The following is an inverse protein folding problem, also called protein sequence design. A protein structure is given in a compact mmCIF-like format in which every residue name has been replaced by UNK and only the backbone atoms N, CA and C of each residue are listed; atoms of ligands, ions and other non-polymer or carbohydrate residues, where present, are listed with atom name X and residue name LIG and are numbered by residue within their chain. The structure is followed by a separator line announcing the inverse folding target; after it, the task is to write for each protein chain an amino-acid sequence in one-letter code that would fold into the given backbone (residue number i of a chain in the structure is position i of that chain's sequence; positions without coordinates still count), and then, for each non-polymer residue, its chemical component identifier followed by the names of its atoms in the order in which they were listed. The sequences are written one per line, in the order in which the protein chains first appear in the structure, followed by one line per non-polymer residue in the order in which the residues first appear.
data_IF_768057833892
#
_entry.id   IF_768057833892
#
_cell.length_a   1.000
_cell.length_b   1.000
_cell.length_c   1.000
_cell.angle_alpha   90.00
_cell.angle_beta   90.00
_cell.angle_gamma   90.00
#
_symmetry.space_group_name_H-M   'P 1'
#
loop_
_entity.id
_entity.type
_entity.pdbx_description
1 polymer ?
#
# COMPACT_ATOMS: atom_id res chain seq x y z
N UNK A 1 -1.71 -5.64 20.98
CA UNK A 1 -2.97 -6.78 20.28
C UNK A 1 -3.01 -6.45 19.04
N UNK A 2 -2.64 -6.76 18.22
CA UNK A 2 -2.84 -5.74 16.88
C UNK A 2 -2.57 -7.17 15.62
N UNK A 3 -3.51 -7.93 15.25
CA UNK A 3 -3.69 -9.05 14.21
C UNK A 3 -5.12 -9.61 14.14
N UNK A 4 -6.06 -8.59 13.21
CA UNK A 4 -7.62 -9.44 13.16
C UNK A 4 -7.68 -8.05 11.91
N UNK A 5 -7.54 -7.16 11.22
CA UNK A 5 -7.68 -6.53 10.03
C UNK A 5 -7.46 -6.51 8.98
N UNK A 6 -6.46 -7.83 8.57
CA UNK A 6 -6.12 -7.98 7.47
C UNK A 6 -6.94 -8.96 6.28
N UNK A 7 -8.03 -9.67 6.80
CA UNK A 7 -8.55 -10.89 6.34
C UNK A 7 -9.55 -10.43 5.61
N UNK A 8 -10.32 -9.51 5.58
CA UNK A 8 -11.79 -8.41 5.18
C UNK A 8 -11.63 -8.09 3.56
N UNK A 9 -10.42 -7.64 3.41
CA UNK A 9 -10.23 -6.63 2.00
C UNK A 9 -10.40 -7.43 0.99
N UNK A 10 -10.46 -8.87 0.76
CA UNK A 10 -9.86 -9.44 -0.21
C UNK A 10 -11.12 -10.71 -0.71
N UNK A 11 -12.35 -10.59 0.17
CA UNK A 11 -13.52 -11.43 -0.32
C UNK A 11 -14.63 -10.41 -0.69
N UNK A 12 -14.44 -8.95 -0.80
CA UNK A 12 -15.86 -7.88 -0.59
C UNK A 12 -15.67 -7.94 -2.55
N UNK A 13 -14.49 -7.87 -3.18
CA UNK A 13 -14.78 -7.78 -4.40
C UNK A 13 -15.41 -8.99 -5.45
N UNK A 14 -16.10 -10.13 -4.56
CA UNK A 14 -16.68 -10.92 -5.29
C UNK A 14 -18.10 -10.61 -5.30
N UNK A 15 -18.27 -10.06 -4.78
CA UNK A 15 -19.84 -9.64 -4.23
C UNK A 15 -20.48 -8.66 -5.72
N UNK A 16 -19.14 -7.93 -6.19
CA UNK A 16 -19.90 -7.24 -6.95
C UNK A 16 -20.56 -7.47 -8.45
N UNK A 17 -19.93 -8.77 -8.62
CA UNK A 17 -19.97 -9.52 -10.04
C UNK A 17 -20.88 -11.35 -9.61
N UNK A 18 -21.60 -11.45 -8.65
CA UNK A 18 -22.57 -12.31 -9.23
C UNK A 18 -21.77 -13.73 -8.56
N UNK A 19 -20.84 -13.87 -7.86
CA UNK A 19 -20.16 -14.63 -7.43
C UNK A 19 -20.36 -14.75 -5.81
N UNK A 20 -20.54 -16.44 -5.61
CA UNK A 20 -20.34 -16.71 -4.61
C UNK A 20 -19.59 -18.09 -4.30
N UNK A 21 -18.88 -17.57 -2.77
CA UNK A 21 -17.41 -18.53 -2.84
C UNK A 21 -18.23 -19.65 -1.22
N UNK A 22 -17.64 -20.89 -1.56
CA UNK A 22 -18.25 -22.04 -0.61
C UNK A 22 -16.55 -22.69 -0.11
N UNK A 23 -16.48 -22.58 1.04
CA UNK A 23 -15.58 -22.89 1.28
C UNK A 23 -15.66 -24.61 2.49
N UNK A 24 -15.62 -25.63 2.12
CA UNK A 24 -15.89 -26.77 3.18
C UNK A 24 -14.93 -27.99 3.26
N UNK A 25 -14.18 -28.38 4.21
CA UNK A 25 -13.12 -29.16 4.16
C UNK A 25 -12.46 -29.10 3.65
N UNK A 26 -11.25 -27.78 3.58
CA UNK A 26 -10.51 -27.39 3.24
C UNK A 26 -10.20 -27.38 1.67
N UNK A 27 -11.70 -27.50 1.02
CA UNK A 27 -11.93 -27.14 -0.48
C UNK A 27 -12.70 -25.85 -0.58
N UNK A 28 -12.48 -25.22 -1.92
CA UNK A 28 -13.34 -23.95 -2.04
C UNK A 28 -14.01 -24.56 -3.24
N UNK A 29 -14.77 -23.67 -3.64
CA UNK A 29 -15.93 -23.30 -4.95
C UNK A 29 -16.15 -22.31 -5.05
N UNK A 30 -16.19 -21.56 -5.92
CA UNK A 30 -16.88 -20.54 -6.49
C UNK A 30 -17.72 -20.46 -8.29
N UNK A 31 -19.06 -20.06 -7.67
CA UNK A 31 -20.61 -20.04 -8.13
C UNK A 31 -20.50 -18.48 -9.22
N UNK A 32 -20.76 -18.40 -10.15
CA UNK A 32 -21.17 -17.80 -11.01
C UNK A 32 -23.16 -17.95 -11.44
N UNK A 33 -23.55 -17.20 -10.71
CA UNK A 33 -25.41 -17.41 -11.39
C UNK A 33 -25.57 -19.36 -11.13
N UNK A 34 -25.04 -19.83 -9.93
CA UNK A 34 -25.34 -21.18 -9.64
C UNK A 34 -23.96 -21.99 -10.56
N UNK A 35 -23.31 -21.51 -11.77
CA UNK A 35 -22.68 -22.66 -12.78
C UNK A 35 -21.51 -22.50 -11.76
N UNK A 36 -20.71 -23.33 -11.54
CA UNK A 36 -19.41 -23.64 -11.23
C UNK A 36 -17.82 -23.29 -11.87
N UNK A 37 -17.79 -21.98 -11.88
CA UNK A 37 -16.57 -21.28 -12.62
C UNK A 37 -15.10 -21.87 -12.17
N UNK A 38 -14.93 -22.35 -10.84
CA UNK A 38 -13.52 -22.54 -10.43
C UNK A 38 -13.91 -23.67 -9.10
N UNK A 39 -12.60 -24.00 -8.55
CA UNK A 39 -12.88 -25.16 -7.90
C UNK A 39 -11.15 -25.23 -7.70
N UNK A 40 -10.75 -25.82 -5.85
CA UNK A 40 -9.72 -26.07 -5.59
C UNK A 40 -9.37 -26.43 -4.30
N UNK A 41 -8.53 -26.92 -3.87
CA UNK A 41 -8.26 -26.91 -2.39
C UNK A 41 -7.42 -26.25 -1.51
N UNK A 42 -7.40 -26.23 -0.20
CA UNK A 42 -6.61 -25.05 0.23
C UNK A 42 -5.72 -26.24 1.35
N UNK A 43 -4.16 -25.41 1.21
CA UNK A 43 -3.52 -26.69 1.68
C UNK A 43 -2.30 -25.65 2.44
N UNK A 44 -1.96 -25.81 3.47
CA UNK A 44 -1.01 -24.69 4.41
C UNK A 44 -1.17 -23.29 4.50
N UNK A 45 -2.99 -23.27 3.95
CA UNK A 45 -3.40 -21.57 3.87
C UNK A 45 -3.08 -21.18 2.58
N UNK A 46 -2.50 -21.73 1.55
CA UNK A 46 -2.60 -21.67 -0.11
C UNK A 46 -3.73 -22.15 -0.37
N UNK A 47 -4.12 -21.13 -1.64
CA UNK A 47 -5.35 -21.59 -2.30
C UNK A 47 -4.89 -22.54 -4.08
N UNK A 48 -4.71 -23.47 -4.17
CA UNK A 48 -4.30 -24.47 -4.88
C UNK A 48 -6.02 -24.57 -6.19
N UNK A 49 -5.47 -24.25 -7.46
CA UNK A 49 -6.83 -24.82 -8.14
C UNK A 49 -6.79 -26.18 -8.93
N UNK A 50 -8.16 -26.61 -9.08
CA UNK A 50 -7.86 -27.88 -9.73
C UNK A 50 -7.59 -27.44 -11.20
N UNK A 51 -7.22 -28.21 -12.42
CA UNK A 51 -6.99 -28.64 -13.35
C UNK A 51 -7.95 -28.96 -13.90
N UNK A 52 -8.47 -28.32 -15.17
CA UNK A 52 -9.86 -28.26 -15.80
C UNK A 52 -9.40 -29.46 -16.68
N UNK A 53 -10.66 -30.89 -16.49
CA UNK A 53 -10.13 -31.91 -16.96
C UNK A 53 -11.21 -32.42 -18.16
N UNK A 54 -11.15 -31.18 -19.16
CA UNK A 54 -11.14 -31.57 -20.32
C UNK A 54 -11.00 -30.21 -21.32
N UNK A 55 -9.92 -30.47 -22.51
CA UNK A 55 -9.75 -28.87 -23.13
C UNK A 55 -10.89 -29.59 -24.49
N UNK A 56 -12.46 -29.03 -24.17
CA UNK A 56 -13.14 -28.80 -25.36
C UNK A 56 -13.03 -27.85 -26.13
N UNK A 57 -12.50 -28.05 -27.21
CA UNK A 57 -11.95 -27.76 -28.40
C UNK A 57 -12.89 -26.21 -28.65
N UNK A 58 -13.53 -25.57 -27.77
CA UNK A 58 -14.31 -24.16 -28.18
C UNK A 58 -14.31 -23.26 -27.35
N UNK A 59 -12.74 -22.35 -27.81
CA UNK A 59 -12.45 -21.35 -27.16
C UNK A 59 -12.94 -20.06 -28.22
N UNK A 60 -14.67 -20.32 -27.80
CA UNK A 60 -15.76 -19.08 -27.66
C UNK A 60 -15.17 -18.37 -26.79
N UNK A 61 -13.85 -17.47 -26.32
CA UNK A 61 -13.93 -16.68 -25.18
C UNK A 61 -15.19 -15.79 -25.12
N UNK A 62 -15.58 -16.03 -24.32
CA UNK A 62 -17.08 -15.33 -23.64
C UNK A 62 -16.16 -14.41 -22.44
N UNK A 63 -14.66 -14.10 -22.50
CA UNK A 63 -14.69 -12.50 -22.11
C UNK A 63 -15.30 -11.91 -22.81
N UNK A 64 -16.26 -11.63 -22.30
CA UNK A 64 -16.93 -10.36 -22.29
C UNK A 64 -15.08 -9.66 -21.66
N UNK A 65 -15.18 -8.37 -23.73
CA UNK A 65 -14.32 -7.41 -23.57
C UNK A 65 -15.12 -6.24 -23.18
N UNK A 66 -15.25 -6.16 -21.64
CA UNK A 66 -14.75 -4.35 -21.32
C UNK A 66 -13.44 -4.72 -21.71
N UNK A 67 -13.13 -3.32 -22.19
CA UNK A 67 -11.74 -2.67 -22.59
C UNK A 67 -11.74 -2.28 -21.36
N UNK A 68 -10.95 -3.32 -20.89
CA UNK A 68 -10.02 -3.19 -19.14
C UNK A 68 -9.09 -1.53 -19.76
N UNK A 69 -9.74 -0.60 -18.57
CA UNK A 69 -9.42 0.79 -18.82
C UNK A 69 -7.82 0.20 -17.75
N UNK A 70 -7.04 1.40 -18.48
CA UNK A 70 -5.45 1.36 -17.98
C UNK A 70 -5.44 1.60 -16.20
N UNK A 71 -6.51 2.43 -15.85
CA UNK A 71 -7.01 2.25 -14.38
C UNK A 71 -7.20 1.33 -13.58
N UNK A 72 -7.82 -0.19 -14.28
CA UNK A 72 -8.42 -1.49 -13.49
C UNK A 72 -6.92 -2.57 -14.16
N UNK A 73 -6.24 -2.11 -14.64
CA UNK A 73 -4.37 -3.09 -14.99
C UNK A 73 -3.52 -2.44 -13.66
N UNK A 74 -3.55 -0.62 -14.10
CA UNK A 74 -2.77 -0.72 -12.88
C UNK A 74 -3.66 -1.08 -11.48
N UNK A 75 -4.53 -0.95 -11.10
CA UNK A 75 -5.26 -1.29 -9.59
C UNK A 75 -4.56 -3.02 -9.17
N UNK A 76 -4.98 -4.06 -10.65
CA UNK A 76 -4.80 -5.26 -10.00
C UNK A 76 -3.15 -5.41 -9.91
N UNK A 77 -1.76 -4.67 -10.93
CA UNK A 77 -0.77 -4.72 -10.45
C UNK A 77 -0.07 -3.87 -9.18
N UNK A 78 -1.21 -3.53 -8.45
CA UNK A 78 -0.77 -2.39 -7.04
C UNK A 78 0.08 -1.39 -7.93
N UNK A 79 -0.50 -0.55 -8.52
CA UNK A 79 0.26 1.03 -9.31
C UNK A 79 1.20 0.96 -9.21
N UNK A 80 1.61 -0.17 -10.03
CA UNK A 80 2.87 -0.09 -10.94
C UNK A 80 3.22 0.95 -11.96
N UNK A 81 4.26 1.24 -11.88
CA UNK A 81 4.30 1.94 -13.50
C UNK A 81 4.18 1.08 -14.62
N UNK A 82 3.71 2.10 -15.36
CA UNK A 82 3.03 1.71 -16.86
C UNK A 82 4.10 1.55 -17.30
N UNK A 83 5.49 2.14 -17.67
CA UNK A 83 6.28 1.48 -18.06
C UNK A 83 6.61 -0.16 -18.07
N UNK A 84 6.61 -0.83 -16.69
CA UNK A 84 6.49 -1.73 -16.32
C UNK A 84 6.12 -2.87 -16.24
N UNK A 85 4.25 -2.24 -17.41
CA UNK A 85 3.23 -3.14 -17.33
C UNK A 85 3.23 -3.37 -18.92
N UNK A 86 3.87 -2.83 -19.82
CA UNK A 86 3.97 -2.68 -21.45
C UNK A 86 3.44 -3.64 -21.90
N UNK A 87 4.35 -4.80 -21.33
CA UNK A 87 3.40 -6.31 -21.69
C UNK A 87 2.83 -6.87 -21.55
N UNK A 88 2.00 -6.31 -20.40
CA UNK A 88 0.68 -6.90 -20.10
C UNK A 88 -0.76 -6.10 -20.18
N UNK A 89 -0.35 -4.63 -21.09
CA UNK A 89 -0.99 -3.51 -21.30
C UNK A 89 -1.78 -3.98 -22.84
N UNK A 90 -3.07 -4.15 -23.20
CA UNK A 90 -3.48 -4.74 -24.33
C UNK A 90 -3.15 -3.37 -25.44
N UNK A 91 -2.56 -4.01 -26.19
CA UNK A 91 -2.23 -3.48 -27.31
C UNK A 91 -3.12 -2.67 -28.09
N UNK A 92 -4.27 -3.12 -27.59
CA UNK A 92 -5.37 -1.43 -28.18
C UNK A 92 -5.35 -0.42 -27.89
N UNK A 93 -4.41 -0.52 -26.31
CA UNK A 93 -4.15 1.34 -25.85
C UNK A 93 -3.33 2.02 -26.38
N UNK A 94 -3.28 2.76 -27.15
CA UNK A 94 -2.23 3.53 -27.69
C UNK A 94 -1.44 4.40 -26.97
N UNK A 95 -0.44 4.55 -27.10
CA UNK A 95 1.02 5.37 -26.83
C UNK A 95 0.53 6.36 -26.55
N UNK A 96 -0.06 7.16 -26.43
CA UNK A 96 -0.71 8.66 -26.38
C UNK A 96 -2.10 8.57 -25.34
N UNK A 97 -2.46 7.53 -25.44
CA UNK A 97 -3.13 6.98 -24.16
C UNK A 97 -2.60 6.66 -22.96
N UNK A 98 -1.91 5.61 -22.68
CA UNK A 98 -0.21 5.61 -21.39
C UNK A 98 0.08 6.73 -20.99
N UNK A 99 0.87 7.40 -22.32
CA UNK A 99 1.56 8.97 -21.83
C UNK A 99 0.58 10.08 -20.84
N UNK A 100 -0.33 10.06 -21.49
CA UNK A 100 -1.13 10.89 -20.67
C UNK A 100 -1.95 10.82 -19.81
N UNK A 101 -2.22 9.23 -19.46
CA UNK A 101 -2.72 8.54 -18.32
C UNK A 101 -2.29 9.07 -16.82
N UNK A 102 -2.90 9.47 -15.82
CA UNK A 102 -2.85 10.09 -15.03
C UNK A 102 -3.82 9.30 -13.45
N UNK A 103 -2.40 8.72 -13.00
CA UNK A 103 -3.45 8.03 -11.68
C UNK A 103 -3.41 8.69 -9.82
N UNK A 104 -4.52 9.48 -9.98
CA UNK A 104 -5.24 10.03 -8.59
C UNK A 104 -4.09 9.49 -7.41
N UNK A 105 -4.49 8.57 -7.17
CA UNK A 105 -3.65 8.01 -5.80
C UNK A 105 -2.31 7.96 -6.24
N UNK A 106 -1.79 7.83 -7.55
CA UNK A 106 -0.37 7.25 -7.25
C UNK A 106 0.12 9.05 -6.91
N UNK A 107 -0.39 9.88 -8.19
CA UNK A 107 0.00 11.14 -8.05
C UNK A 107 0.28 11.48 -6.34
N UNK A 108 -1.10 11.59 -5.61
CA UNK A 108 -1.37 11.82 -4.21
C UNK A 108 -0.04 11.34 -3.73
N UNK A 109 0.18 10.18 -3.83
CA UNK A 109 0.99 9.12 -2.97
C UNK A 109 2.62 9.92 -3.46
N UNK A 110 2.92 10.74 -4.28
CA UNK A 110 4.06 10.73 -4.66
C UNK A 110 4.35 11.86 -4.86
N UNK A 111 3.26 12.75 -4.57
CA UNK A 111 3.67 14.28 -4.35
C UNK A 111 4.83 14.85 -3.36
N UNK A 112 5.71 15.61 -3.54
CA UNK A 112 6.55 15.70 -2.08
C UNK A 112 6.60 16.73 -1.98
N UNK A 113 7.10 17.09 -0.41
CA UNK A 113 6.44 18.70 0.10
C UNK A 113 7.41 19.44 -0.80
N UNK A 114 7.35 20.89 -1.10
CA UNK A 114 8.20 20.98 -2.03
C UNK A 114 9.54 21.43 -1.27
N UNK A 115 10.44 21.71 -1.66
CA UNK A 115 11.71 22.12 -0.71
C UNK A 115 11.63 22.66 -0.17
N UNK A 116 11.88 23.00 1.38
CA UNK A 116 11.63 23.95 2.18
C UNK A 116 12.85 25.42 1.53
N UNK A 117 12.31 26.42 1.97
CA UNK A 117 13.16 27.30 1.35
C UNK A 117 13.97 28.39 2.20
N UNK A 118 13.83 27.79 3.84
CA UNK A 118 14.17 28.51 4.40
C UNK A 118 15.94 27.96 4.17
N UNK A 119 17.00 28.70 4.45
CA UNK A 119 18.30 28.41 4.89
C UNK A 119 18.52 28.93 5.94
N UNK A 120 18.82 27.44 7.22
CA UNK A 120 19.41 27.75 8.43
C UNK A 120 20.95 28.15 8.19
N UNK A 121 20.58 29.61 8.42
CA UNK A 121 22.02 30.49 9.03
C UNK A 121 22.52 29.93 10.55
N UNK A 122 24.15 29.39 10.44
CA UNK A 122 24.05 29.09 11.93
C UNK A 122 24.51 30.98 12.07
N UNK A 123 23.98 30.58 13.93
CA UNK A 123 24.67 31.93 14.62
C UNK A 123 25.99 32.33 14.64
N UNK A 124 25.84 34.02 14.49
CA UNK A 124 26.92 34.71 15.04
C UNK A 124 28.10 34.69 15.90
N UNK A 125 27.11 34.46 17.52
CA UNK A 125 27.49 34.62 18.47
C UNK A 125 26.69 33.55 19.55
N UNK A 126 27.50 33.29 20.50
CA UNK A 126 26.63 31.94 21.86
C UNK A 126 25.59 32.98 22.08
N UNK A 127 24.36 32.21 22.29
CA UNK A 127 23.15 32.49 22.56
C UNK A 127 22.33 33.09 22.03
N UNK A 128 22.93 33.51 20.73
CA UNK A 128 21.79 34.05 19.45
C UNK A 128 20.98 33.67 18.81
N UNK A 129 21.08 32.15 18.85
CA UNK A 129 20.11 30.87 18.65
C UNK A 129 20.20 29.78 19.43
N UNK A 130 19.28 29.75 20.12
CA UNK A 130 18.85 28.16 20.46
C UNK A 130 18.23 27.53 20.47
N UNK A 131 18.12 26.46 20.21
CA UNK A 131 17.54 25.45 19.39
C UNK A 131 16.71 24.67 20.58
N UNK A 132 15.24 24.72 20.79
CA UNK A 132 15.01 23.82 22.49
C UNK A 132 13.96 22.74 21.67
N UNK A 133 13.88 21.27 21.99
CA UNK A 133 12.98 20.22 21.66
C UNK A 133 12.87 19.46 23.15
N UNK A 134 11.23 18.58 22.80
CA UNK A 134 11.07 17.87 24.10
C UNK A 134 11.27 16.09 23.76
N UNK A 135 11.76 15.70 23.97
CA UNK A 135 11.57 14.11 23.91
C UNK A 135 10.82 13.72 25.18
N UNK A 136 9.94 13.15 24.50
CA UNK A 136 9.33 11.70 25.35
C UNK A 136 7.50 12.11 24.76
N UNK A 137 6.55 11.29 25.18
CA UNK A 137 7.14 10.70 26.90
C UNK A 137 7.73 9.23 26.36
N UNK A 138 8.74 9.16 27.56
CA UNK A 138 9.70 7.56 27.07
C UNK A 138 8.65 6.77 28.08
N UNK A 139 8.72 5.36 27.48
CA UNK A 139 7.86 4.08 28.52
C UNK A 139 9.07 3.23 28.19
N UNK A 140 9.41 2.52 29.02
CA UNK A 140 9.14 2.85 30.38
C UNK A 140 9.73 4.13 31.22
N UNK A 141 9.48 4.70 32.22
CA UNK A 141 10.20 5.93 32.59
C UNK A 141 11.14 5.91 32.96
N UNK A 142 12.32 6.94 32.93
CA UNK A 142 13.43 6.87 33.50
C UNK A 142 13.45 6.26 35.08
N UNK A 143 15.15 5.88 35.49
CA UNK A 143 14.91 5.35 37.14
C UNK A 143 14.21 6.87 38.13
N UNK A 144 14.63 7.99 37.61
CA UNK A 144 14.04 9.23 38.55
C UNK A 144 12.77 9.11 38.33
N UNK A 145 12.56 8.52 37.26
CA UNK A 145 10.59 8.49 37.05
C UNK A 145 10.13 9.97 36.19
N UNK A 146 11.38 10.04 35.43
CA UNK A 146 10.83 11.22 34.27
C UNK A 146 10.59 10.49 33.26
N UNK A 147 9.91 11.18 32.30
CA UNK A 147 9.21 10.61 31.47
C UNK A 147 9.72 11.72 29.78
N UNK A 148 10.38 12.89 30.79
CA UNK A 148 10.37 13.78 29.24
C UNK A 148 11.95 14.20 29.42
N UNK A 149 12.74 14.57 28.49
CA UNK A 149 13.87 15.48 28.03
C UNK A 149 13.87 16.57 27.07
N UNK A 150 14.58 18.03 28.22
CA UNK A 150 14.02 19.03 27.56
C UNK A 150 15.62 19.39 27.20
N UNK A 151 16.19 19.41 25.64
CA UNK A 151 17.49 19.55 24.66
C UNK A 151 17.20 21.05 24.67
N UNK A 152 18.72 21.03 24.87
CA UNK A 152 18.98 22.53 24.63
C UNK A 152 20.02 22.52 23.91
N UNK A 153 19.86 23.22 22.85
CA UNK A 153 21.41 23.42 21.72
C UNK A 153 21.95 24.88 21.53
N UNK A 154 23.27 25.43 21.46
CA UNK A 154 23.31 26.54 21.01
C UNK A 154 24.19 26.00 20.00
N UNK A 155 23.02 27.24 18.78
CA UNK A 155 23.56 27.00 17.62
C UNK A 155 24.94 27.13 17.10
N UNK A 156 25.47 28.35 17.87
CA UNK A 156 26.92 28.73 17.33
C UNK A 156 28.51 27.93 17.87
N UNK A 157 28.03 27.63 19.00
CA UNK A 157 29.09 26.87 19.94
C UNK A 157 28.73 25.42 19.99
N UNK A 158 27.63 24.72 19.36
CA UNK A 158 27.17 23.65 19.44
C UNK A 158 27.07 22.76 20.76
N UNK A 159 26.71 23.77 21.50
CA UNK A 159 26.57 23.24 23.05
C UNK A 159 25.08 22.47 22.82
N UNK A 160 25.17 21.82 23.73
CA UNK A 160 24.05 20.30 23.86
C UNK A 160 24.14 20.59 25.59
N UNK A 161 23.02 20.36 25.90
CA UNK A 161 22.28 20.17 26.92
C UNK A 161 21.26 19.49 27.37
N UNK A 162 20.87 18.55 28.08
CA UNK A 162 19.32 17.82 28.00
C UNK A 162 18.99 17.92 29.73
N UNK A 163 17.90 17.98 29.84
CA UNK A 163 16.81 18.35 31.36
C UNK A 163 16.27 17.73 31.61
N UNK A 164 15.68 16.12 32.19
CA UNK A 164 14.94 15.57 32.30
C UNK A 164 14.07 15.80 33.87
N UNK A 165 12.85 15.79 32.71
CA UNK A 165 11.33 16.36 33.61
C UNK A 165 10.50 14.91 33.43
N UNK A 166 9.91 15.44 34.83
CA UNK A 166 8.57 14.67 34.78
C UNK A 166 6.94 14.53 33.90
#
# INVERSE_FOLDING_TARGET
MEQSSRQTSKLSLCSRYWCSVVAKKGKFKVLKSSQLILQGSIKNGLYCVDEPTSTSNSFNSLFASPSVSLQEVRKSFGHAAISRLDSFILKTISVEERSAFECKSCVMAKITKKPFKGISQTASKPFEKIHLDLIGPIDPQSRECHRYILTVVDNFSGYLAGFPGR
#
